data_IF_177079757909
#
_entry.id   IF_177079757909
#
_cell.length_a   1.000
_cell.length_b   1.000
_cell.length_c   1.000
_cell.angle_alpha   90.00
_cell.angle_beta   90.00
_cell.angle_gamma   90.00
#
_symmetry.space_group_name_H-M   'P 1'
#
loop_
_entity.id
_entity.type
_entity.pdbx_description
1 polymer ?
#
# COMPACT_ATOMS: atom_id res chain seq x y z
N UNK A 1 3.68 22.96 -36.17
CA UNK A 1 4.36 21.98 -35.65
C UNK A 1 3.67 21.89 -34.15
N UNK A 2 3.17 20.80 -34.39
CA UNK A 2 2.16 20.46 -32.78
C UNK A 2 2.91 19.33 -32.39
N UNK A 3 3.62 19.51 -30.96
CA UNK A 3 3.99 18.60 -29.87
C UNK A 3 3.10 17.69 -29.34
N UNK A 4 3.10 16.31 -29.81
CA UNK A 4 2.16 15.38 -29.39
C UNK A 4 2.35 15.30 -27.54
N UNK A 5 1.48 15.20 -27.06
CA UNK A 5 1.59 14.96 -25.72
C UNK A 5 1.84 13.16 -24.88
N UNK A 6 2.87 13.21 -25.09
CA UNK A 6 3.71 11.50 -24.58
C UNK A 6 2.75 10.72 -23.65
N UNK A 7 1.90 10.60 -23.59
CA UNK A 7 0.94 10.06 -22.33
C UNK A 7 1.94 8.64 -22.44
N UNK A 8 2.76 8.93 -21.02
CA UNK A 8 3.14 8.17 -19.92
C UNK A 8 2.55 6.64 -19.71
N UNK A 9 2.56 5.72 -19.76
CA UNK A 9 2.14 4.70 -19.22
C UNK A 9 2.19 4.82 -17.93
N UNK A 10 1.10 4.12 -17.39
CA UNK A 10 1.18 4.00 -15.60
C UNK A 10 2.22 3.26 -15.38
N UNK A 11 3.57 3.50 -14.25
CA UNK A 11 4.21 2.96 -13.92
C UNK A 11 3.14 1.93 -12.83
N UNK A 12 3.39 0.22 -13.65
CA UNK A 12 3.00 -0.68 -12.58
C UNK A 12 3.89 -1.16 -11.40
N UNK A 13 3.85 -1.10 -10.25
CA UNK A 13 5.00 -1.45 -9.58
C UNK A 13 5.13 -3.28 -10.15
N UNK A 14 6.35 -3.23 -10.50
CA UNK A 14 6.59 -4.86 -10.49
C UNK A 14 7.06 -5.40 -9.15
N UNK A 15 6.33 -6.73 -8.86
CA UNK A 15 6.51 -6.92 -7.76
C UNK A 15 7.61 -7.60 -7.78
N UNK A 16 8.45 -7.50 -6.33
CA UNK A 16 10.10 -7.48 -6.66
C UNK A 16 10.25 -8.95 -5.11
N UNK A 17 10.97 -9.70 -5.48
CA UNK A 17 10.80 -11.12 -4.83
C UNK A 17 11.12 -11.02 -3.23
N UNK A 18 9.77 -11.20 -2.27
CA UNK A 18 9.96 -10.77 -0.95
C UNK A 18 9.36 -9.73 -0.71
N UNK A 19 8.44 -8.95 -1.54
CA UNK A 19 7.08 -8.07 -1.69
C UNK A 19 5.55 -8.55 -0.85
N UNK A 20 6.07 -8.17 0.70
CA UNK A 20 4.68 -8.35 1.28
C UNK A 20 3.50 -8.12 0.83
N UNK A 21 2.49 -8.28 0.58
CA UNK A 21 0.88 -8.02 0.09
C UNK A 21 0.65 -7.46 1.61
N UNK A 22 0.39 -5.91 1.80
CA UNK A 22 -0.04 -5.42 2.90
C UNK A 22 -1.62 -5.51 3.14
N UNK A 23 -2.57 -5.46 2.05
CA UNK A 23 -3.83 -6.20 1.72
C UNK A 23 -4.20 -7.24 2.66
N UNK A 24 -3.91 -8.30 1.62
CA UNK A 24 -3.97 -9.37 2.25
C UNK A 24 -3.55 -9.80 3.72
N UNK A 25 -2.35 -8.85 4.14
CA UNK A 25 -1.98 -9.32 5.66
C UNK A 25 -2.92 -8.53 6.77
N UNK A 26 -3.80 -7.62 5.55
CA UNK A 26 -4.69 -6.62 6.98
C UNK A 26 -6.17 -7.57 6.63
N UNK A 27 -6.50 -8.06 5.83
CA UNK A 27 -8.00 -8.87 5.79
C UNK A 27 -7.32 -10.00 6.92
N UNK A 28 -6.67 -10.91 6.83
CA UNK A 28 -6.14 -12.00 7.46
C UNK A 28 -6.21 -11.45 8.71
N UNK A 29 -5.12 -10.55 9.54
CA UNK A 29 -5.49 -10.15 10.66
C UNK A 29 -6.71 -9.34 11.31
N UNK A 30 -7.46 -8.77 10.66
CA UNK A 30 -9.13 -8.27 10.61
C UNK A 30 -10.00 -10.18 11.14
N UNK A 31 -10.11 -10.73 10.27
CA UNK A 31 -10.45 -12.31 10.74
C UNK A 31 -9.83 -12.94 11.42
N UNK A 32 -9.00 -12.44 12.05
CA UNK A 32 -8.56 -13.62 13.27
C UNK A 32 -9.31 -12.45 14.44
N UNK A 33 -8.91 -10.75 14.43
CA UNK A 33 -9.78 -10.14 15.33
C UNK A 33 -11.75 -10.25 15.26
N UNK A 34 -11.83 -11.11 13.84
CA UNK A 34 -13.26 -11.09 13.75
C UNK A 34 -13.77 -9.68 13.24
N UNK A 35 -13.11 -8.45 13.27
CA UNK A 35 -13.67 -7.12 12.75
C UNK A 35 -12.68 -6.04 12.08
N UNK A 36 -12.99 -5.73 11.33
CA UNK A 36 -11.62 -4.02 11.15
C UNK A 36 -12.00 -2.78 12.25
N UNK A 37 -13.21 -3.24 12.83
CA UNK A 37 -13.06 -2.39 14.07
C UNK A 37 -12.34 -2.91 15.31
N UNK A 38 -12.58 -4.15 15.62
CA UNK A 38 -11.74 -4.90 17.15
C UNK A 38 -10.27 -4.35 16.25
N UNK A 39 -10.05 -4.93 15.52
CA UNK A 39 -8.08 -4.77 14.81
C UNK A 39 -7.84 -3.41 14.86
N UNK A 40 -8.31 -2.10 14.48
CA UNK A 40 -8.18 -0.73 14.79
C UNK A 40 -8.33 -0.82 15.90
N UNK A 41 -8.98 -1.06 16.75
CA UNK A 41 -9.02 -0.45 18.27
C UNK A 41 -7.80 -1.31 18.83
N UNK A 42 -7.49 -2.94 19.14
CA UNK A 42 -6.85 -3.09 19.91
C UNK A 42 -5.02 -2.42 18.84
N UNK A 43 -4.86 -2.33 18.07
CA UNK A 43 -3.95 -1.66 17.44
C UNK A 43 -3.70 -0.29 17.59
N UNK A 44 -4.58 0.63 18.10
CA UNK A 44 -4.87 2.11 17.96
C UNK A 44 -4.52 2.81 16.99
N UNK A 45 -5.33 2.38 15.83
CA UNK A 45 -5.25 2.90 14.84
C UNK A 45 -7.33 3.32 14.37
N UNK A 46 -7.40 4.40 13.98
CA UNK A 46 -8.69 4.72 13.36
C UNK A 46 -9.58 4.02 12.70
N UNK A 47 -10.51 2.95 12.53
CA UNK A 47 -11.61 2.66 11.82
C UNK A 47 -12.05 2.99 10.28
N UNK A 48 -12.05 4.27 10.26
CA UNK A 48 -12.33 5.07 8.94
C UNK A 48 -10.81 4.98 8.40
N UNK A 49 -9.57 4.86 9.06
CA UNK A 49 -8.32 4.76 8.79
C UNK A 49 -8.18 3.81 7.78
N UNK A 50 -8.63 2.51 8.52
CA UNK A 50 -8.85 1.09 7.95
C UNK A 50 -8.93 1.10 6.84
N UNK A 51 -10.39 1.58 7.11
CA UNK A 51 -11.28 1.28 6.10
C UNK A 51 -11.02 2.00 4.76
N UNK A 52 -10.62 3.15 4.72
CA UNK A 52 -9.82 3.62 3.32
C UNK A 52 -8.57 2.96 2.67
N UNK A 53 -7.82 2.17 4.09
CA UNK A 53 -6.64 1.39 3.10
C UNK A 53 -7.32 0.26 2.50
N UNK A 54 -7.91 -0.19 3.10
CA UNK A 54 -9.14 -1.54 2.62
C UNK A 54 -9.38 -0.93 1.60
N UNK A 55 -9.97 0.11 1.11
CA UNK A 55 -11.13 0.51 -0.25
C UNK A 55 -9.87 1.06 -1.19
N UNK A 56 -8.31 0.98 -0.98
CA UNK A 56 -7.48 1.85 -1.59
C UNK A 56 -7.19 3.41 -1.59
N UNK A 57 -8.64 3.85 -0.79
CA UNK A 57 -8.28 5.11 -0.87
C UNK A 57 -6.85 6.04 -0.62
N UNK A 58 -6.30 5.20 0.87
CA UNK A 58 -5.22 5.76 0.99
C UNK A 58 -3.91 4.44 1.16
N UNK A 59 -3.08 4.78 1.07
CA UNK A 59 -2.35 3.52 1.21
C UNK A 59 -1.71 3.30 2.61
N UNK A 60 -1.53 2.03 3.14
CA UNK A 60 -1.11 1.73 4.34
C UNK A 60 -0.23 2.34 5.00
N UNK A 61 -0.09 3.36 6.15
CA UNK A 61 1.28 3.89 6.44
C UNK A 61 1.76 3.06 7.61
N UNK A 62 2.58 4.11 8.44
CA UNK A 62 3.61 3.27 9.08
C UNK A 62 2.99 2.69 10.26
N UNK A 63 1.93 2.88 10.97
CA UNK A 63 0.98 2.58 12.01
C UNK A 63 0.54 1.40 11.63
N UNK A 64 0.15 0.94 10.41
CA UNK A 64 -0.42 -0.05 10.08
C UNK A 64 0.17 -1.07 9.71
N UNK A 65 1.22 -0.54 8.73
CA UNK A 65 2.10 -1.60 8.46
C UNK A 65 3.30 -1.68 9.70
N UNK A 66 3.81 -1.35 11.09
CA UNK A 66 4.18 -2.01 12.26
C UNK A 66 3.50 -2.65 12.54
N UNK A 67 2.28 -2.68 12.95
CA UNK A 67 0.72 -3.31 13.42
C UNK A 67 0.89 -4.83 12.52
N UNK A 68 1.35 -4.71 11.41
CA UNK A 68 1.65 -6.26 10.28
C UNK A 68 2.91 -6.44 10.21
N UNK A 69 3.65 -6.04 11.01
CA UNK A 69 4.85 -6.85 10.91
C UNK A 69 5.82 -6.32 9.86
N UNK A 70 5.56 -5.33 9.04
CA UNK A 70 5.73 -4.92 7.46
C UNK A 70 6.31 -3.44 7.71
N UNK A 71 7.43 -2.98 6.80
CA UNK A 71 8.43 -1.86 6.76
C UNK A 71 7.88 -1.49 5.39
N UNK A 72 7.80 -0.22 5.01
CA UNK A 72 7.96 0.13 3.52
C UNK A 72 9.03 0.66 3.46
N UNK A 73 9.39 -0.18 1.90
CA UNK A 73 10.98 -0.15 1.18
C UNK A 73 10.39 0.41 -0.16
N UNK A 74 11.31 1.68 -0.30
CA UNK A 74 11.43 2.21 -1.00
C UNK A 74 12.30 2.51 -2.29
N UNK A 75 12.39 1.47 -3.45
CA UNK A 75 13.63 2.09 -4.31
C UNK A 75 13.39 2.96 -5.44
N UNK A 76 14.37 3.71 -5.54
CA UNK A 76 14.31 4.61 -7.11
C UNK A 76 15.04 4.00 -7.79
N UNK A 77 15.00 3.74 -9.31
CA UNK A 77 15.89 3.66 -9.90
C UNK A 77 16.26 4.64 -11.13
N UNK A 78 17.12 4.36 -11.69
CA UNK A 78 17.31 5.62 -12.66
C UNK A 78 16.89 5.69 -13.84
N UNK A 79 15.45 6.53 -14.19
CA UNK A 79 15.05 6.33 -15.57
C UNK A 79 16.41 6.79 -16.57
N UNK A 80 16.50 5.95 -17.45
CA UNK A 80 17.46 6.05 -18.35
C UNK A 80 17.05 7.26 -20.04
N UNK A 81 17.51 7.95 -19.39
CA UNK A 81 16.76 9.34 -19.91
C UNK A 81 17.00 8.74 -22.18
N UNK A 82 16.00 8.67 -22.41
CA UNK A 82 16.11 8.90 -24.09
C UNK A 82 16.81 9.10 -24.63
N UNK A 83 18.35 8.68 -25.02
CA UNK A 83 19.32 8.78 -25.87
C UNK A 83 18.61 9.06 -27.51
#
# INVERSE_FOLDING_TARGET
MSRGVVRRAPVVPVPVEGTADALARLEAAIAEDGSAKAWAARVGVSDVYVSDVRRGVRKPGPAVLRALGLKLVVRYEREEALS
#
